data_IF_662279050757
#
_entry.id   IF_662279050757
#
_cell.length_a   1.000
_cell.length_b   1.000
_cell.length_c   1.000
_cell.angle_alpha   90.00
_cell.angle_beta   90.00
_cell.angle_gamma   90.00
#
_symmetry.space_group_name_H-M   'P 1'
#
loop_
_entity.id
_entity.type
_entity.pdbx_description
1 polymer ?
#
# COMPACT_ATOMS: atom_id res chain seq x y z
N UNK A 1 10.89 3.29 23.85
CA UNK A 1 12.04 3.16 24.11
C UNK A 1 13.35 3.50 23.00
N UNK A 2 13.17 3.00 21.97
CA UNK A 2 14.44 3.09 20.57
C UNK A 2 14.48 4.49 20.45
N UNK A 3 13.24 4.54 19.99
CA UNK A 3 13.20 6.40 19.47
C UNK A 3 14.06 6.88 20.56
N UNK A 4 13.95 7.07 21.96
CA UNK A 4 14.52 7.81 22.63
C UNK A 4 15.58 7.21 22.71
N UNK A 5 16.16 6.52 22.54
CA UNK A 5 17.46 5.83 22.90
C UNK A 5 18.73 6.56 21.77
N UNK A 6 17.70 6.74 20.61
CA UNK A 6 18.15 6.80 19.23
C UNK A 6 18.63 8.53 19.02
N UNK A 7 17.87 8.76 19.92
CA UNK A 7 17.74 10.78 20.02
C UNK A 7 19.04 11.18 21.86
N UNK A 8 18.69 10.41 22.24
CA UNK A 8 19.63 10.45 23.43
C UNK A 8 21.20 11.23 23.68
N UNK A 9 21.60 11.34 22.65
CA UNK A 9 22.51 12.31 22.01
C UNK A 9 22.67 13.12 21.55
N UNK A 10 21.74 13.43 21.15
CA UNK A 10 21.55 14.31 20.17
C UNK A 10 20.68 16.17 20.74
N UNK A 11 21.01 17.29 20.14
CA UNK A 11 20.41 18.30 20.90
C UNK A 11 18.74 18.05 20.74
N UNK A 12 17.88 16.95 19.99
CA UNK A 12 16.74 17.37 20.09
C UNK A 12 16.08 16.91 22.08
N UNK A 13 14.74 17.46 21.87
CA UNK A 13 14.13 17.58 23.50
C UNK A 13 12.49 16.78 22.80
N UNK A 14 12.38 15.95 23.02
CA UNK A 14 10.59 14.90 23.07
C UNK A 14 9.72 16.64 23.84
N UNK A 15 8.78 16.94 23.00
CA UNK A 15 7.82 18.28 24.16
C UNK A 15 7.28 16.97 24.40
N UNK A 16 6.41 16.25 23.59
CA UNK A 16 5.43 15.47 24.06
C UNK A 16 5.43 14.48 23.28
N UNK A 17 4.18 13.06 23.80
CA UNK A 17 3.81 12.06 22.72
C UNK A 17 2.18 12.44 23.19
N UNK A 18 1.97 12.46 21.83
CA UNK A 18 0.41 12.47 21.84
C UNK A 18 -0.09 11.50 20.92
N UNK A 19 -0.85 11.09 21.01
CA UNK A 19 -2.10 9.71 20.48
C UNK A 19 -2.72 10.68 19.16
N UNK A 20 -2.72 10.23 17.94
CA UNK A 20 -3.17 10.66 16.63
C UNK A 20 -4.51 11.10 16.09
N UNK A 21 -5.15 9.68 17.06
CA UNK A 21 -6.50 9.42 16.89
C UNK A 21 -6.43 7.97 16.88
N UNK A 22 -7.77 7.39 16.37
CA UNK A 22 -8.00 6.21 15.75
C UNK A 22 -8.03 5.79 14.30
N UNK A 23 -8.31 6.79 13.43
CA UNK A 23 -8.01 6.76 12.11
C UNK A 23 -7.26 7.58 11.05
N UNK A 24 -7.24 8.31 10.10
CA UNK A 24 -6.39 9.31 9.24
C UNK A 24 -7.71 9.99 8.62
N UNK A 25 -8.09 10.88 9.57
CA UNK A 25 -9.21 11.31 9.54
C UNK A 25 -9.01 13.61 9.37
N UNK A 26 -9.66 13.76 8.58
CA UNK A 26 -9.32 15.54 9.00
C UNK A 26 -10.07 15.62 10.34
N UNK A 27 -10.65 15.07 11.20
CA UNK A 27 -11.27 15.66 12.57
C UNK A 27 -10.36 15.39 13.28
N UNK A 28 -9.27 14.15 13.20
CA UNK A 28 -8.33 13.87 13.56
C UNK A 28 -7.02 14.70 13.79
N UNK A 29 -6.93 15.17 12.38
CA UNK A 29 -5.74 16.50 12.07
C UNK A 29 -6.35 17.74 12.62
N UNK A 30 -7.10 17.93 12.91
CA UNK A 30 -7.69 19.23 12.89
C UNK A 30 -7.82 19.53 14.30
N UNK A 31 -8.07 18.36 15.19
CA UNK A 31 -7.48 18.23 16.96
C UNK A 31 -5.81 18.65 17.11
N UNK A 32 -5.36 18.05 15.85
CA UNK A 32 -3.82 17.98 16.08
C UNK A 32 -3.50 19.39 16.06
N UNK A 33 -3.65 19.93 14.75
CA UNK A 33 -3.00 21.24 14.05
C UNK A 33 -3.88 22.49 15.16
N UNK A 34 -4.85 21.91 16.15
CA UNK A 34 -5.25 22.96 17.45
C UNK A 34 -4.52 22.82 18.52
N UNK A 35 -3.40 21.08 18.65
CA UNK A 35 -3.02 21.30 20.12
C UNK A 35 -1.42 22.31 20.04
N UNK A 36 -1.36 22.94 21.36
CA UNK A 36 -0.51 24.29 21.27
C UNK A 36 0.82 23.47 21.36
N UNK A 37 1.02 22.27 21.95
CA UNK A 37 2.04 21.44 21.83
C UNK A 37 2.58 20.44 20.63
N UNK A 38 1.74 20.63 19.98
CA UNK A 38 2.27 20.63 18.28
C UNK A 38 1.89 22.14 17.90
N UNK A 39 1.81 22.68 17.70
CA UNK A 39 1.94 23.86 17.04
C UNK A 39 3.38 24.66 17.67
N UNK A 40 3.98 24.23 18.31
CA UNK A 40 4.80 24.98 19.24
C UNK A 40 6.40 24.29 19.01
N UNK A 41 5.86 22.53 18.70
CA UNK A 41 7.13 21.71 18.49
C UNK A 41 7.79 22.37 16.93
N UNK A 42 9.38 22.16 17.03
CA UNK A 42 10.34 22.68 15.74
C UNK A 42 9.87 21.48 14.89
N UNK A 43 9.82 19.76 14.90
CA UNK A 43 9.50 18.93 14.23
C UNK A 43 8.33 17.85 14.39
N UNK A 44 8.08 17.52 13.80
CA UNK A 44 6.52 16.56 13.62
C UNK A 44 7.40 15.17 13.41
N UNK A 45 7.06 14.38 14.18
CA UNK A 45 7.71 12.60 14.64
C UNK A 45 6.05 12.18 14.22
N UNK A 46 6.20 11.40 13.12
CA UNK A 46 4.97 10.12 12.73
C UNK A 46 5.58 8.83 13.12
N UNK A 47 5.10 8.33 14.48
CA UNK A 47 5.56 7.17 14.58
C UNK A 47 4.32 6.15 14.53
N UNK A 48 4.18 5.22 14.05
CA UNK A 48 3.21 3.74 13.47
C UNK A 48 3.49 3.49 12.50
N UNK A 49 1.64 2.75 12.11
CA UNK A 49 1.34 2.06 11.08
C UNK A 49 0.94 3.35 10.08
N UNK A 50 0.31 3.19 8.64
CA UNK A 50 0.32 4.13 7.62
C UNK A 50 -0.67 5.29 7.88
N UNK A 51 -1.74 4.38 8.93
CA UNK A 51 -3.06 5.82 9.04
C UNK A 51 -2.23 6.57 10.17
N UNK A 52 -1.42 6.40 11.28
CA UNK A 52 -0.60 7.56 11.71
C UNK A 52 -0.12 8.16 11.13
N UNK A 53 1.01 7.62 10.14
CA UNK A 53 1.45 8.53 9.37
C UNK A 53 1.02 9.38 8.12
N UNK A 54 -0.06 9.09 8.44
CA UNK A 54 -0.49 9.74 6.76
C UNK A 54 -1.18 11.06 7.70
N UNK A 55 -1.97 11.12 9.30
CA UNK A 55 -2.69 11.61 9.70
C UNK A 55 -1.48 12.56 10.12
N UNK A 56 0.22 12.21 10.51
CA UNK A 56 1.32 13.27 11.16
C UNK A 56 1.68 14.15 9.69
N UNK A 57 1.76 13.37 8.16
CA UNK A 57 2.12 13.98 7.40
C UNK A 57 0.77 15.40 7.06
N UNK A 58 -0.43 15.16 6.86
CA UNK A 58 -1.30 16.42 6.71
C UNK A 58 -1.07 17.24 8.01
N UNK A 59 -0.59 16.72 8.98
CA UNK A 59 -0.67 17.84 10.27
C UNK A 59 0.55 18.80 9.77
N UNK A 60 1.57 17.93 9.84
CA UNK A 60 3.04 18.73 9.66
C UNK A 60 2.98 19.69 8.12
N UNK A 61 1.95 18.87 7.22
CA UNK A 61 2.00 20.37 6.22
C UNK A 61 1.21 21.53 6.59
N UNK A 62 0.00 21.23 7.19
CA UNK A 62 -0.47 22.33 7.37
C UNK A 62 -0.06 23.08 8.38
N UNK A 63 0.85 22.76 9.36
CA UNK A 63 1.85 23.66 10.04
C UNK A 63 3.38 24.33 9.54
N UNK A 64 2.95 23.91 8.10
CA UNK A 64 4.35 23.52 7.64
C UNK A 64 5.68 23.37 8.24
N UNK A 65 5.96 22.09 8.95
CA UNK A 65 6.49 21.73 9.61
C UNK A 65 7.76 20.35 9.21
N UNK A 66 9.29 20.72 9.43
CA UNK A 66 9.67 19.14 8.81
C UNK A 66 8.83 18.18 9.91
N UNK A 67 9.14 16.94 8.65
CA UNK A 67 8.21 15.82 8.81
C UNK A 67 9.60 14.72 8.97
N UNK A 68 9.38 13.72 10.22
CA UNK A 68 10.07 12.73 10.37
C UNK A 68 9.33 11.25 10.87
N UNK A 69 9.81 10.24 10.02
CA UNK A 69 8.71 9.02 10.02
C UNK A 69 9.52 8.09 10.31
N UNK A 70 8.56 7.08 11.22
CA UNK A 70 8.98 5.70 12.15
C UNK A 70 8.08 5.02 11.41
N UNK A 71 7.87 4.20 10.88
CA UNK A 71 7.18 3.39 10.56
C UNK A 71 7.38 1.94 11.54
N UNK A 72 6.54 1.57 11.85
CA UNK A 72 6.15 0.18 13.01
C UNK A 72 5.55 -0.83 12.33
N UNK A 73 5.54 -0.99 11.18
CA UNK A 73 4.84 -1.68 10.53
C UNK A 73 5.39 -1.98 9.07
N UNK A 74 5.39 -3.41 8.41
CA UNK A 74 5.71 -3.14 7.40
C UNK A 74 4.71 -3.65 6.30
N UNK A 75 4.06 -3.07 6.49
CA UNK A 75 1.95 -3.23 5.92
C UNK A 75 2.00 -2.01 4.90
N UNK A 76 2.88 -1.15 4.51
CA UNK A 76 2.53 -0.42 3.01
C UNK A 76 3.46 0.52 3.15
N UNK A 77 3.86 1.88 1.69
CA UNK A 77 4.85 2.83 1.84
C UNK A 77 4.24 3.96 2.56
N UNK A 78 3.36 4.47 2.96
CA UNK A 78 3.22 5.21 3.72
C UNK A 78 4.41 6.82 4.18
N UNK A 79 5.08 6.17 4.74
CA UNK A 79 6.20 6.43 5.63
C UNK A 79 6.63 7.57 4.99
N UNK A 80 6.97 7.14 3.37
CA UNK A 80 7.59 7.78 2.56
C UNK A 80 7.19 8.16 1.25
N UNK A 81 5.99 7.95 1.17
CA UNK A 81 4.83 8.57 -0.03
C UNK A 81 4.49 10.37 0.32
N UNK A 82 4.35 10.84 -0.85
CA UNK A 82 3.66 12.27 -0.95
C UNK A 82 2.15 12.24 -0.83
N UNK A 83 1.55 11.10 -0.83
CA UNK A 83 0.28 11.00 -1.21
C UNK A 83 -0.36 10.26 0.48
N UNK A 84 -1.24 10.75 1.01
CA UNK A 84 -1.91 10.50 2.31
C UNK A 84 -3.36 10.12 1.87
N UNK A 85 -3.81 8.43 2.31
CA UNK A 85 -5.20 7.92 2.24
C UNK A 85 -6.01 8.65 3.16
N UNK A 86 -6.84 9.11 3.10
CA UNK A 86 -8.03 9.64 4.24
C UNK A 86 -9.08 9.28 4.36
N UNK A 87 -9.59 9.21 5.73
CA UNK A 87 -11.13 8.25 5.64
C UNK A 87 -12.05 9.16 6.26
N UNK A 88 -13.16 8.87 6.25
CA UNK A 88 -14.64 9.15 7.31
C UNK A 88 -14.44 8.56 8.72
N UNK A 89 -15.13 9.41 9.39
CA UNK A 89 -15.27 8.64 10.63
C UNK A 89 -15.86 7.64 11.21
N UNK A 90 -16.20 6.75 9.80
CA UNK A 90 -17.05 5.58 9.58
C UNK A 90 -15.84 4.53 9.44
N UNK A 91 -14.68 5.14 8.78
CA UNK A 91 -13.84 4.26 8.54
C UNK A 91 -13.53 3.97 6.83
N UNK A 92 -14.68 4.82 6.27
CA UNK A 92 -15.04 4.46 5.06
C UNK A 92 -13.74 4.98 4.19
N UNK A 93 -13.50 5.04 3.18
CA UNK A 93 -12.02 5.56 2.38
C UNK A 93 -12.82 7.29 2.15
N UNK A 94 -12.56 8.20 1.91
CA UNK A 94 -12.83 9.62 1.54
C UNK A 94 -12.00 10.19 0.51
N UNK A 95 -10.94 10.58 0.83
CA UNK A 95 -10.53 10.97 -0.27
C UNK A 95 -8.75 10.71 -0.68
N UNK A 96 -7.89 11.34 -1.38
CA UNK A 96 -6.65 11.49 -1.20
C UNK A 96 -6.36 12.80 -0.90
N UNK A 97 -4.95 13.16 0.23
CA UNK A 97 -4.66 14.25 0.06
C UNK A 97 -2.93 14.24 -0.04
N UNK A 98 -2.54 15.28 -1.55
CA UNK A 98 -1.33 15.17 -1.97
C UNK A 98 -0.37 16.33 -1.01
N UNK A 99 0.79 15.56 -1.14
CA UNK A 99 1.99 16.58 -0.94
C UNK A 99 3.00 17.31 -1.56
N UNK A 100 3.16 18.53 -1.30
CA UNK A 100 4.32 18.73 -2.47
C UNK A 100 5.87 17.86 -2.42
N UNK A 101 5.97 17.67 -1.14
CA UNK A 101 7.45 16.38 -0.93
C UNK A 101 6.42 15.38 0.07
N UNK A 102 7.43 14.17 0.22
CA UNK A 102 7.11 13.02 1.15
C UNK A 102 8.15 14.28 2.57
N UNK A 103 7.77 12.90 3.49
CA UNK A 103 8.45 12.97 4.67
C UNK A 103 10.49 13.33 4.95
N UNK A 104 10.61 14.55 5.63
CA UNK A 104 12.20 14.69 5.20
C UNK A 104 12.85 13.70 5.46
N UNK A 105 12.79 12.86 6.53
CA UNK A 105 13.51 11.62 6.76
C UNK A 105 12.49 10.53 7.61
N UNK A 106 13.02 9.51 6.78
CA UNK A 106 11.98 7.92 7.00
C UNK A 106 13.20 7.53 7.99
N UNK A 107 13.02 6.56 9.40
CA UNK A 107 14.07 6.03 10.27
C UNK A 107 13.19 4.42 10.13
N UNK A 108 13.87 3.50 9.49
CA UNK A 108 12.98 2.41 9.32
C UNK A 108 14.15 1.49 10.55
N UNK A 109 13.44 0.63 11.48
CA UNK A 109 14.19 -0.19 12.77
C UNK A 109 13.28 -1.27 12.08
N UNK A 110 14.05 -2.18 11.29
CA UNK A 110 13.84 -3.64 11.00
C UNK A 110 13.36 -4.69 12.38
N UNK A 111 13.95 -4.23 13.03
CA UNK A 111 13.34 -5.45 14.68
C UNK A 111 12.07 -4.99 14.87
N UNK A 112 11.90 -3.55 15.10
CA UNK A 112 10.28 -3.19 16.28
C UNK A 112 9.18 -4.33 14.44
N UNK A 113 9.75 -3.86 12.82
CA UNK A 113 9.05 -4.47 12.21
C UNK A 113 8.68 -6.17 12.57
N UNK A 114 10.19 -6.43 12.53
CA UNK A 114 9.95 -7.90 12.71
C UNK A 114 8.64 -8.33 13.96
N UNK A 115 8.59 -7.68 15.35
CA UNK A 115 8.00 -7.14 16.15
C UNK A 115 6.60 -7.42 16.32
N UNK A 116 6.29 -6.71 14.95
CA UNK A 116 4.97 -6.37 14.67
C UNK A 116 3.78 -6.96 14.08
N UNK A 117 2.72 -7.62 14.43
CA UNK A 117 1.62 -8.25 13.93
C UNK A 117 1.93 -8.96 12.69
N UNK A 118 1.80 -10.41 12.73
CA UNK A 118 2.22 -11.38 11.66
C UNK A 118 1.63 -10.54 10.24
N UNK A 119 0.22 -10.79 10.35
CA UNK A 119 -0.51 -10.21 9.60
C UNK A 119 -0.39 -9.15 8.88
N UNK A 120 -0.27 -8.28 9.43
CA UNK A 120 0.05 -6.46 8.61
C UNK A 120 1.29 -6.94 7.99
N UNK A 121 2.21 -7.53 8.46
CA UNK A 121 3.59 -7.68 7.69
C UNK A 121 3.10 -8.80 6.51
N UNK A 122 2.62 -9.88 6.42
CA UNK A 122 1.81 -10.69 5.57
C UNK A 122 1.26 -10.03 4.62
N UNK A 123 0.24 -9.48 4.83
CA UNK A 123 -0.66 -8.45 3.86
C UNK A 123 -0.05 -7.00 3.23
N UNK A 124 1.28 -6.65 3.98
CA UNK A 124 1.88 -5.63 3.52
C UNK A 124 3.13 -6.73 2.18
N UNK A 125 3.63 -7.95 2.10
CA UNK A 125 4.01 -8.78 1.10
C UNK A 125 2.78 -8.80 -0.41
N UNK A 126 1.54 -8.78 0.25
CA UNK A 126 0.32 -8.84 -0.63
C UNK A 126 0.00 -7.54 -1.52
N UNK A 127 0.30 -6.45 -0.75
CA UNK A 127 0.04 -5.24 -1.21
C UNK A 127 1.32 -4.67 -2.68
N UNK A 128 2.37 -5.29 -1.40
CA UNK A 128 3.95 -4.56 -2.45
C UNK A 128 3.85 -5.68 -3.89
N UNK A 129 3.35 -6.75 -4.33
CA UNK A 129 3.17 -7.13 -5.38
C UNK A 129 2.51 -6.77 -6.70
N UNK A 130 1.31 -5.72 -6.23
CA UNK A 130 1.14 -4.70 -6.78
C UNK A 130 1.49 -3.82 -7.79
N UNK A 131 2.77 -3.51 -7.20
CA UNK A 131 3.29 -1.77 -7.61
C UNK A 131 3.89 -1.90 -8.82
N UNK A 132 5.23 -3.18 -9.30
CA UNK A 132 5.38 -3.55 -10.69
C UNK A 132 3.91 -3.86 -11.34
N UNK A 133 3.42 -4.53 -11.02
CA UNK A 133 1.82 -5.07 -11.89
C UNK A 133 1.18 -3.81 -12.67
N UNK A 134 1.38 -2.84 -11.47
CA UNK A 134 -0.25 -1.97 -11.45
C UNK A 134 0.96 -0.65 -12.51
N UNK A 135 2.21 -0.34 -12.16
CA UNK A 135 2.48 1.17 -12.68
C UNK A 135 2.90 0.22 -14.11
N UNK A 136 3.45 -0.68 -14.67
CA UNK A 136 3.67 -1.27 -15.86
C UNK A 136 2.92 -1.16 -16.57
N UNK A 137 0.91 -1.76 -16.06
CA UNK A 137 -0.15 -1.81 -16.63
C UNK A 137 -1.24 -0.70 -16.97
N UNK A 138 -0.39 -0.21 -15.92
CA UNK A 138 -0.95 1.64 -16.32
C UNK A 138 -0.63 2.41 -17.14
N UNK A 139 0.85 2.65 -17.11
CA UNK A 139 1.65 3.01 -17.93
C UNK A 139 1.69 2.66 -19.86
N UNK A 140 1.10 1.49 -19.81
CA UNK A 140 1.24 0.37 -21.08
C UNK A 140 0.73 1.41 -21.95
N UNK A 141 1.57 1.69 -23.45
CA UNK A 141 1.12 2.29 -24.87
C UNK A 141 1.66 4.19 -24.35
N UNK A 142 1.74 4.60 -23.31
CA UNK A 142 1.95 5.70 -23.14
C UNK A 142 3.38 6.53 -23.29
N UNK A 143 3.65 7.62 -24.36
CA UNK A 143 4.56 8.15 -23.99
C UNK A 143 4.97 8.76 -23.03
N UNK A 144 5.57 8.59 -21.68
CA UNK A 144 6.06 8.99 -20.43
C UNK A 144 7.14 9.84 -20.82
N UNK A 145 6.68 10.58 -20.18
CA UNK A 145 7.70 11.87 -19.94
C UNK A 145 8.98 11.07 -18.36
N UNK A 146 10.30 11.87 -18.40
CA UNK A 146 11.29 11.22 -17.73
C UNK A 146 10.56 11.13 -16.20
N UNK A 147 10.02 11.77 -15.43
CA UNK A 147 9.70 11.46 -13.56
C UNK A 147 9.18 10.16 -13.92
N UNK A 148 7.80 10.13 -14.35
CA UNK A 148 7.03 8.77 -14.60
C UNK A 148 7.66 7.63 -15.25
N UNK A 149 8.39 7.86 -16.41
CA UNK A 149 9.37 6.94 -16.77
C UNK A 149 10.37 6.03 -16.00
N UNK A 150 10.85 6.90 -15.15
CA UNK A 150 11.87 6.71 -13.81
C UNK A 150 11.44 5.68 -13.20
N UNK A 151 9.38 6.26 -12.63
CA UNK A 151 8.89 5.42 -11.40
C UNK A 151 8.54 4.35 -12.25
N UNK A 152 8.41 3.88 -13.21
CA UNK A 152 7.95 2.65 -14.42
C UNK A 152 9.40 1.76 -14.32
N UNK A 153 10.52 2.56 -14.67
CA UNK A 153 11.71 1.91 -14.55
C UNK A 153 12.02 1.25 -12.82
N UNK A 154 11.82 1.93 -12.10
CA UNK A 154 12.20 1.64 -10.85
C UNK A 154 11.04 0.04 -10.49
N UNK A 155 10.04 0.33 -10.45
CA UNK A 155 8.92 -0.99 -10.14
C UNK A 155 9.03 -2.56 -10.51
N UNK A 156 10.05 -2.34 -11.60
CA UNK A 156 10.04 -3.71 -12.41
C UNK A 156 11.14 -4.65 -11.83
N UNK A 157 11.68 -4.11 -10.06
CA UNK A 157 12.46 -4.80 -9.73
C UNK A 157 11.90 -5.23 -8.20
N UNK A 158 10.52 -4.47 -8.04
CA UNK A 158 9.71 -4.48 -6.63
C UNK A 158 9.25 -6.28 -6.21
N UNK A 159 9.12 -7.07 -7.36
CA UNK A 159 8.37 -8.36 -7.43
C UNK A 159 9.55 -9.14 -7.05
N UNK A 160 10.68 -8.73 -7.20
CA UNK A 160 11.80 -9.84 -7.50
C UNK A 160 12.32 -10.57 -5.91
N UNK A 161 12.38 -9.49 -5.04
CA UNK A 161 12.81 -9.19 -3.60
C UNK A 161 11.51 -10.01 -2.53
N UNK A 162 10.02 -10.05 -3.14
CA UNK A 162 9.28 -10.45 -2.30
C UNK A 162 9.01 -11.77 -2.51
N UNK A 163 9.37 -12.56 -4.17
CA UNK A 163 8.89 -13.83 -4.48
C UNK A 163 10.08 -14.42 -3.26
N UNK A 164 11.81 -13.73 -4.28
CA UNK A 164 12.57 -14.54 -3.45
C UNK A 164 13.12 -14.65 -1.93
N UNK A 165 12.50 -13.68 -1.02
CA UNK A 165 12.62 -13.72 0.47
C UNK A 165 11.26 -13.26 1.43
N UNK A 166 9.95 -13.15 0.75
CA UNK A 166 8.96 -13.05 1.07
C UNK A 166 8.60 -14.54 2.16
N UNK A 167 8.59 -15.15 1.94
CA UNK A 167 8.14 -16.77 2.70
C UNK A 167 9.07 -16.66 3.69
N UNK A 168 10.81 -16.65 3.94
CA UNK A 168 11.43 -16.47 4.98
C UNK A 168 11.39 -15.51 5.66
N UNK A 169 11.14 -14.08 5.20
CA UNK A 169 10.99 -13.23 5.64
C UNK A 169 9.53 -13.22 6.97
N UNK A 170 8.77 -13.60 6.23
CA UNK A 170 7.30 -13.77 7.05
C UNK A 170 7.04 -14.70 8.37
N UNK A 171 7.86 -16.29 7.76
CA UNK A 171 8.33 -16.73 8.70
C UNK A 171 9.23 -16.35 10.25
N UNK A 172 10.29 -14.86 9.94
CA UNK A 172 11.14 -14.32 10.61
C UNK A 172 10.61 -13.88 11.54
N UNK A 173 9.12 -13.24 10.51
CA UNK A 173 8.00 -12.09 11.57
C UNK A 173 7.81 -12.91 12.80
N UNK A 174 7.23 -13.88 12.26
CA UNK A 174 6.37 -14.92 12.74
C UNK A 174 7.18 -15.00 14.43
N UNK A 175 8.71 -15.42 14.05
CA UNK A 175 9.60 -15.43 15.33
C UNK A 175 10.02 -14.03 15.85
N UNK A 176 9.54 -13.04 15.30
CA UNK A 176 10.12 -12.14 15.80
C UNK A 176 11.42 -11.85 16.01
N UNK A 177 12.11 -11.82 14.60
CA UNK A 177 13.51 -12.41 14.68
C UNK A 177 13.72 -11.67 13.23
N UNK A 178 14.81 -10.85 13.44
CA UNK A 178 14.96 -9.57 12.60
C UNK A 178 15.77 -10.36 11.39
N UNK A 179 16.19 -10.51 9.97
CA UNK A 179 17.26 -11.36 9.53
C UNK A 179 17.42 -10.16 7.92
N UNK A 180 18.38 -10.89 7.21
CA UNK A 180 18.54 -9.74 6.37
C UNK A 180 17.57 -10.22 5.06
N UNK A 181 16.63 -11.28 5.26
CA UNK A 181 16.02 -11.59 4.13
C UNK A 181 14.21 -10.95 4.92
N UNK A 182 13.97 -10.38 5.64
CA UNK A 182 13.36 -9.72 6.35
C UNK A 182 13.61 -8.15 5.98
N UNK A 183 14.40 -7.56 6.34
CA UNK A 183 15.13 -6.46 5.68
C UNK A 183 14.76 -6.09 4.46
N UNK A 184 15.78 -6.87 3.58
CA UNK A 184 15.10 -7.08 2.12
C UNK A 184 13.36 -6.67 1.54
N UNK A 185 12.73 -7.19 2.43
CA UNK A 185 11.29 -6.92 2.07
C UNK A 185 10.61 -6.26 2.67
N UNK A 186 11.25 -5.88 3.55
CA UNK A 186 10.68 -4.86 4.51
C UNK A 186 11.52 -3.04 3.51
N UNK A 187 12.36 -3.77 3.44
CA UNK A 187 12.83 -2.39 2.63
C UNK A 187 12.10 -1.95 0.84
N UNK A 188 11.67 -3.29 -0.01
CA UNK A 188 11.07 -3.31 -0.50
C UNK A 188 9.33 -2.70 -0.60
N UNK A 189 8.56 -2.84 0.46
CA UNK A 189 7.43 -2.77 0.84
C UNK A 189 7.53 -1.10 0.90
N UNK A 190 8.62 -0.54 1.71
CA UNK A 190 8.56 1.18 2.46
C UNK A 190 9.17 1.40 1.31
N UNK A 191 10.11 1.20 0.89
CA UNK A 191 11.09 1.85 0.05
C UNK A 191 10.88 2.29 -1.58
N UNK A 192 10.97 1.00 -1.92
CA UNK A 192 11.15 0.50 -3.26
C UNK A 192 9.25 0.92 -3.97
N UNK A 193 8.73 0.47 -3.19
CA UNK A 193 7.01 0.32 -3.55
C UNK A 193 6.60 2.45 -3.80
N UNK A 194 7.18 3.27 -2.35
CA UNK A 194 7.07 4.34 -2.10
C UNK A 194 7.60 5.27 -3.21
N UNK A 195 8.82 4.80 -3.62
CA UNK A 195 9.67 5.76 -4.53
C UNK A 195 8.69 5.38 -5.54
N UNK A 196 8.26 4.56 -6.38
CA UNK A 196 7.61 4.17 -7.04
C UNK A 196 6.14 4.96 -7.61
N UNK A 197 5.69 4.86 -6.01
CA UNK A 197 4.59 5.81 -6.18
C UNK A 197 4.95 7.67 -6.27
N UNK A 198 5.26 7.80 -5.62
CA UNK A 198 5.97 9.34 -5.60
C UNK A 198 6.31 9.90 -7.13
N UNK A 199 6.86 9.06 -8.08
CA UNK A 199 7.38 9.28 -9.21
C UNK A 199 6.04 9.03 -10.31
N UNK A 200 5.42 8.21 -10.03
CA UNK A 200 3.55 7.52 -11.29
C UNK A 200 2.78 7.91 -10.35
N UNK A 201 2.83 9.09 -9.69
CA UNK A 201 1.69 9.95 -8.92
C UNK A 201 1.73 10.90 -8.87
N UNK A 202 0.52 12.16 -9.61
CA UNK A 202 0.69 13.73 -8.98
C UNK A 202 -1.03 14.21 -8.95
N UNK A 203 -1.44 15.07 -8.57
CA UNK A 203 -2.58 15.31 -8.44
C UNK A 203 -3.12 15.74 -9.32
N UNK A 204 -3.30 16.11 -10.80
CA UNK A 204 -3.52 17.09 -11.72
C UNK A 204 -2.63 16.33 -13.30
N UNK A 205 -1.41 15.60 -13.07
CA UNK A 205 -0.98 15.10 -14.22
C UNK A 205 -1.11 14.09 -14.64
N UNK A 206 -0.96 13.02 -13.98
CA UNK A 206 -0.81 11.67 -14.33
C UNK A 206 -0.52 10.66 -12.93
N UNK A 207 -1.66 9.23 -12.47
CA UNK A 207 -1.88 8.77 -11.96
C UNK A 207 -1.52 7.18 -12.40
N UNK A 208 -0.27 6.58 -12.04
CA UNK A 208 -0.06 5.61 -12.82
C UNK A 208 0.25 4.36 -11.50
N UNK A 209 0.20 4.80 -10.23
CA UNK A 209 0.66 4.32 -9.33
C UNK A 209 -0.31 2.99 -9.06
N UNK A 210 -1.86 2.18 -8.93
CA UNK A 210 -2.40 1.59 -8.84
C UNK A 210 -3.41 1.11 -10.25
N UNK A 211 -4.01 0.40 -10.63
CA UNK A 211 -4.96 0.20 -11.15
C UNK A 211 -6.27 -0.81 -10.91
N UNK A 212 -5.95 -2.08 -11.54
CA UNK A 212 -7.17 -3.36 -11.69
C UNK A 212 -7.05 -4.08 -10.23
N UNK A 213 -5.58 -4.21 -9.58
CA UNK A 213 -5.62 -4.67 -8.33
C UNK A 213 -6.45 -3.51 -7.04
N UNK A 214 -5.58 -2.58 -7.22
CA UNK A 214 -7.03 -2.44 -6.02
C UNK A 214 -7.97 -1.66 -6.67
N UNK A 215 -8.07 -1.28 -7.99
CA UNK A 215 -9.97 -1.19 -8.30
C UNK A 215 -10.50 -2.19 -7.98
N UNK A 216 -10.13 -3.52 -7.60
CA UNK A 216 -10.76 -4.73 -7.33
C UNK A 216 -10.83 -4.48 -5.82
N UNK A 217 -10.14 -3.96 -5.26
CA UNK A 217 -10.13 -4.14 -3.73
C UNK A 217 -11.20 -3.36 -3.07
N UNK A 218 -11.06 -2.25 -3.63
CA UNK A 218 -12.01 -0.77 -3.66
C UNK A 218 -13.52 -1.23 -4.45
N UNK A 219 -13.66 -2.10 -5.33
CA UNK A 219 -15.31 -2.55 -5.16
C UNK A 219 -15.59 -4.05 -4.72
N UNK A 220 -14.82 -4.47 -4.06
CA UNK A 220 -14.73 -6.13 -3.21
C UNK A 220 -15.08 -5.27 -1.93
N UNK A 221 -15.17 -4.30 -1.53
CA UNK A 221 -15.31 -3.50 -0.23
C UNK A 221 -17.28 -3.16 0.11
N UNK A 222 -17.70 -3.35 -1.18
CA UNK A 222 -19.14 -2.94 -1.52
C UNK A 222 -19.85 -4.63 -1.15
N UNK A 223 -19.04 -5.59 -1.56
CA UNK A 223 -19.60 -6.96 -1.31
C UNK A 223 -19.84 -7.42 0.08
N UNK A 224 -21.24 -7.73 -0.07
CA UNK A 224 -21.96 -8.47 1.13
C UNK A 224 -20.73 -9.62 1.42
N UNK A 225 -20.21 -10.00 2.72
CA UNK A 225 -19.40 -10.96 2.76
C UNK A 225 -18.37 -10.74 2.80
N UNK A 226 -17.86 -9.97 1.90
CA UNK A 226 -16.41 -9.88 1.90
C UNK A 226 -15.17 -9.64 2.49
N UNK A 227 -14.16 -9.89 2.89
CA UNK A 227 -13.27 -10.13 4.20
C UNK A 227 -12.07 -9.92 3.41
N UNK A 228 -11.15 -9.50 4.40
CA UNK A 228 -9.53 -9.69 4.54
C UNK A 228 -8.77 -8.15 4.83
N UNK A 229 -7.69 -8.46 4.49
CA UNK A 229 -6.86 -6.74 5.02
C UNK A 229 -6.71 -6.64 3.83
N UNK A 230 -6.19 -5.01 3.55
CA UNK A 230 -6.21 -4.52 2.35
C UNK A 230 -5.17 -5.04 1.32
N UNK A 231 -4.35 -5.40 1.50
CA UNK A 231 -3.05 -6.12 0.91
C UNK A 231 -3.09 -7.26 0.59
N UNK A 232 -4.07 -8.40 1.45
CA UNK A 232 -4.41 -9.27 1.28
C UNK A 232 -5.11 -9.52 -0.03
N UNK A 233 -6.47 -8.38 -0.05
CA UNK A 233 -7.62 -8.59 -1.23
C UNK A 233 -6.87 -8.07 -2.63
N UNK A 234 -5.58 -7.56 -2.25
CA UNK A 234 -5.04 -6.60 -3.00
C UNK A 234 -3.99 -7.89 -3.94
N UNK A 235 -3.42 -8.45 -3.60
CA UNK A 235 -2.74 -9.69 -3.82
C UNK A 235 -3.98 -10.55 -4.85
N UNK A 236 -4.80 -10.86 -4.40
CA UNK A 236 -5.58 -11.40 -5.70
C UNK A 236 -6.15 -10.32 -6.40
N UNK A 237 -6.10 -9.16 -6.28
CA UNK A 237 -6.72 -8.23 -7.48
C UNK A 237 -5.05 -8.11 -8.14
N UNK A 238 -3.95 -8.46 -8.13
CA UNK A 238 -2.92 -8.38 -8.58
C UNK A 238 -2.82 -10.01 -10.28
N UNK A 239 -3.57 -10.48 -9.45
CA UNK A 239 -4.26 -12.09 -10.15
C UNK A 239 -4.84 -11.67 -10.92
N UNK A 240 -6.01 -11.07 -11.06
CA UNK A 240 -6.83 -10.47 -11.71
C UNK A 240 -6.26 -9.99 -12.78
N UNK A 241 -5.64 -8.42 -12.46
CA UNK A 241 -4.98 -7.54 -13.21
C UNK A 241 -3.98 -8.56 -14.47
N UNK A 242 -3.03 -9.24 -14.04
CA UNK A 242 -2.46 -9.85 -14.85
C UNK A 242 -3.00 -11.14 -15.96
N UNK A 243 -4.30 -11.66 -15.03
CA UNK A 243 -5.64 -12.31 -16.17
C UNK A 243 -5.86 -11.61 -17.08
N UNK A 244 -6.50 -10.26 -16.62
CA UNK A 244 -6.70 -9.34 -17.71
C UNK A 244 -5.93 -8.98 -18.79
N UNK A 245 -4.35 -8.61 -18.17
CA UNK A 245 -3.49 -8.47 -19.10
C UNK A 245 -3.04 -9.42 -20.06
N UNK A 246 -3.51 -10.47 -20.09
CA UNK A 246 -2.80 -11.78 -20.99
C UNK A 246 -1.57 -11.84 -19.68
N UNK A 247 -0.87 -11.40 -18.78
CA UNK A 247 -0.03 -12.20 -18.31
C UNK A 247 0.55 -13.44 -17.57
N UNK A 248 -0.22 -14.34 -18.48
CA UNK A 248 -0.33 -15.63 -17.72
C UNK A 248 0.27 -16.42 -17.01
N UNK A 249 1.51 -16.83 -17.98
CA UNK A 249 2.57 -16.56 -17.31
C UNK A 249 2.96 -16.31 -15.52
N UNK A 250 3.26 -15.42 -16.02
CA UNK A 250 3.47 -14.45 -14.31
C UNK A 250 2.49 -14.82 -13.30
N UNK A 251 0.80 -14.28 -13.73
CA UNK A 251 -0.28 -14.58 -13.20
C UNK A 251 -0.04 -16.20 -12.60
N UNK A 252 0.31 -17.51 -13.22
CA UNK A 252 0.36 -18.50 -12.51
C UNK A 252 2.03 -18.65 -11.11
N UNK A 253 2.71 -17.73 -11.59
CA UNK A 253 4.12 -18.12 -11.17
C UNK A 253 3.66 -17.38 -9.58
N UNK A 254 2.91 -16.21 -9.97
CA UNK A 254 2.42 -15.21 -8.09
C UNK A 254 1.44 -15.81 -7.51
N UNK A 255 0.56 -16.62 -8.20
CA UNK A 255 -0.48 -17.11 -7.64
C UNK A 255 -0.20 -18.70 -6.88
N UNK A 256 1.19 -19.47 -7.15
CA UNK A 256 2.15 -19.90 -6.42
C UNK A 256 2.54 -20.07 -4.97
N UNK A 257 3.40 -18.66 -5.52
CA UNK A 257 3.54 -17.94 -4.36
C UNK A 257 2.52 -17.57 -2.92
N UNK A 258 1.58 -16.97 -3.51
CA UNK A 258 0.12 -16.85 -2.82
C UNK A 258 -0.29 -17.68 -2.18
N UNK A 259 -0.42 -18.95 -2.58
CA UNK A 259 -0.56 -20.30 -2.15
C UNK A 259 0.13 -20.80 -1.21
N UNK A 260 1.42 -20.57 -0.95
CA UNK A 260 2.24 -20.84 -0.71
C UNK A 260 2.58 -20.12 0.74
N UNK A 261 2.56 -18.65 0.59
CA UNK A 261 2.47 -17.76 1.73
C UNK A 261 0.52 -17.89 2.53
N UNK A 262 0.15 -18.51 1.58
CA UNK A 262 -1.36 -18.59 2.58
C UNK A 262 -2.08 -17.30 1.96
N UNK A 263 -1.31 -16.33 0.78
CA UNK A 263 -2.47 -15.58 0.22
C UNK A 263 -3.86 -15.77 -0.61
N UNK A 264 -4.74 -15.31 -0.45
CA UNK A 264 -6.02 -15.58 -1.53
C UNK A 264 -5.34 -16.13 -2.74
N UNK A 265 -5.99 -16.81 -3.50
CA UNK A 265 -6.00 -16.90 -5.17
C UNK A 265 -7.19 -17.59 -5.42
N UNK A 266 -8.50 -17.44 -4.89
CA UNK A 266 -9.86 -17.57 -5.15
C UNK A 266 -10.64 -16.81 -4.45
N UNK A 267 -11.61 -16.20 -5.02
CA UNK A 267 -12.89 -15.32 -4.31
C UNK A 267 -13.15 -15.68 -2.77
N UNK A 268 -13.46 -17.57 -2.97
CA UNK A 268 -14.07 -17.67 -1.45
C UNK A 268 -12.75 -17.19 -1.08
N UNK A 269 -12.06 -17.33 -1.02
CA UNK A 269 -10.22 -16.79 -0.12
C UNK A 269 -11.03 -16.02 0.92
N UNK A 270 -11.60 -14.97 -0.25
CA UNK A 270 -12.17 -13.38 0.37
C UNK A 270 -13.35 -13.45 1.13
N UNK A 271 -13.96 -14.66 1.13
CA UNK A 271 -15.82 -14.90 1.80
C UNK A 271 -16.39 -14.20 -0.04
N UNK A 272 -16.18 -13.88 -1.02
CA UNK A 272 -16.90 -13.56 -2.44
C UNK A 272 -17.41 -14.59 -3.25
N UNK A 273 -18.42 -14.40 -3.35
CA UNK A 273 -18.82 -15.47 -4.66
C UNK A 273 -19.04 -14.87 -6.34
N UNK A 274 -19.08 -15.84 -6.91
CA UNK A 274 -19.22 -14.89 -8.30
C UNK A 274 -20.50 -13.91 -9.19
N UNK A 275 -21.32 -13.90 -7.57
CA UNK A 275 -22.59 -12.88 -7.79
C UNK A 275 -21.90 -11.52 -7.54
N UNK A 276 -20.76 -11.34 -6.65
CA UNK A 276 -20.32 -10.06 -6.22
C UNK A 276 -19.08 -9.70 -7.51
N UNK A 277 -18.71 -10.45 -8.64
CA UNK A 277 -17.75 -10.07 -10.05
C UNK A 277 -18.92 -8.42 -9.90
N UNK A 278 -19.55 -8.09 -10.50
CA UNK A 278 -20.73 -7.11 -10.97
C UNK A 278 -20.57 -5.85 -10.00
N UNK A 279 -20.58 -6.03 -8.98
CA UNK A 279 -20.40 -5.14 -7.96
C UNK A 279 -19.14 -4.50 -8.28
N UNK A 280 -18.42 -5.14 -7.82
CA UNK A 280 -16.63 -5.02 -7.88
C UNK A 280 -16.36 -4.45 -9.20
N UNK A 281 -17.03 -4.67 -10.11
CA UNK A 281 -16.58 -4.02 -11.64
C UNK A 281 -17.35 -2.50 -11.63
N UNK A 282 -18.35 -2.41 -11.31
CA UNK A 282 -19.42 -1.36 -11.69
C UNK A 282 -18.68 -0.25 -10.49
N UNK A 283 -18.11 -0.55 -9.23
CA UNK A 283 -17.30 0.10 -8.72
C UNK A 283 -16.14 0.87 -9.21
N UNK A 284 -15.29 -0.49 -9.56
CA UNK A 284 -13.83 -0.39 -9.91
C UNK A 284 -13.71 0.88 -11.41
N UNK A 285 -14.78 0.87 -12.33
CA UNK A 285 -14.99 1.90 -13.53
C UNK A 285 -15.09 3.29 -12.79
N UNK A 286 -15.43 3.52 -11.56
CA UNK A 286 -15.80 5.27 -10.69
C UNK A 286 -14.44 5.58 -10.47
N UNK A 287 -13.34 4.75 -10.05
CA UNK A 287 -12.23 4.83 -9.72
C UNK A 287 -10.83 5.56 -10.50
N UNK A 288 -10.28 6.54 -9.53
CA UNK A 288 -9.28 7.03 -10.55
C UNK A 288 -8.27 6.12 -11.20
N UNK A 289 -8.03 5.00 -10.54
CA UNK A 289 -7.40 3.61 -10.93
C UNK A 289 -7.99 3.29 -12.30
N UNK A 290 -8.98 3.39 -13.01
CA UNK A 290 -9.55 3.39 -14.33
C UNK A 290 -9.38 4.28 -15.16
N UNK A 291 -8.94 5.38 -14.67
CA UNK A 291 -8.41 6.52 -15.71
C UNK A 291 -7.55 5.95 -16.62
N UNK A 292 -6.38 5.38 -16.05
CA UNK A 292 -5.50 5.43 -17.12
C UNK A 292 -5.09 4.29 -17.86
N UNK A 293 -6.38 3.34 -18.35
CA UNK A 293 -6.83 1.97 -18.23
C UNK A 293 -8.29 1.89 -19.22
N UNK A 294 -8.68 2.92 -19.51
CA UNK A 294 -10.46 3.14 -19.45
C UNK A 294 -10.26 2.84 -21.21
N UNK A 295 -9.30 3.29 -21.62
CA UNK A 295 -9.28 2.92 -23.55
C UNK A 295 -9.17 1.79 -23.85
N UNK A 296 -8.82 0.78 -23.10
CA UNK A 296 -8.37 -0.67 -23.14
C UNK A 296 -8.66 -1.90 -22.53
N UNK A 297 -9.63 -1.25 -21.41
CA UNK A 297 -10.08 -2.48 -20.41
C UNK A 297 -11.25 -2.07 -20.43
N UNK A 298 -12.63 -2.80 -20.84
CA UNK A 298 -13.67 -3.12 -20.94
C UNK A 298 -14.34 -3.86 -19.61
N UNK A 299 -15.63 -3.73 -18.66
CA UNK A 299 -16.35 -3.99 -18.11
C UNK A 299 -16.64 -5.80 -18.47
N UNK A 300 -17.06 -5.98 -19.43
CA UNK A 300 -16.97 -7.41 -19.62
C UNK A 300 -15.33 -8.02 -19.77
N UNK A 301 -14.37 -7.47 -20.02
CA UNK A 301 -13.07 -7.73 -19.65
C UNK A 301 -12.46 -8.03 -18.03
N UNK A 302 -12.70 -7.27 -18.05
CA UNK A 302 -12.32 -7.20 -16.37
C UNK A 302 -13.36 -8.14 -15.45
N UNK A 303 -14.71 -8.56 -15.29
CA UNK A 303 -15.26 -9.62 -14.96
C UNK A 303 -15.26 -10.51 -15.40
N UNK A 304 -14.45 -10.40 -16.48
CA UNK A 304 -14.07 -12.00 -17.34
C UNK A 304 -13.06 -12.64 -16.52
N UNK A 305 -11.93 -11.65 -16.66
CA UNK A 305 -10.72 -11.83 -15.82
C UNK A 305 -11.04 -11.98 -14.22
N UNK A 306 -11.80 -11.36 -13.78
CA UNK A 306 -11.88 -11.66 -12.47
C UNK A 306 -12.49 -13.52 -12.24
N UNK A 307 -13.15 -13.63 -12.96
CA UNK A 307 -13.93 -15.45 -13.41
C UNK A 307 -13.14 -16.39 -13.69
N UNK A 308 -12.15 -15.85 -14.79
CA UNK A 308 -11.03 -16.43 -15.27
C UNK A 308 -9.89 -16.99 -14.21
N UNK A 309 -9.58 -16.04 -13.49
CA UNK A 309 -8.70 -16.28 -12.52
C UNK A 309 -9.08 -16.79 -11.13
N UNK A 310 -10.57 -16.80 -10.57
CA UNK A 310 -11.29 -17.50 -9.54
C UNK A 310 -11.05 -19.10 -10.27
N UNK A 311 -11.36 -18.82 -11.33
CA UNK A 311 -11.73 -20.58 -11.53
C UNK A 311 -10.20 -21.17 -11.97
N UNK A 312 -8.99 -20.09 -12.05
CA UNK A 312 -7.70 -21.00 -12.25
C UNK A 312 -7.67 -20.92 -10.82
N UNK A 313 -7.44 -20.30 -9.56
CA UNK A 313 -7.44 -20.42 -8.14
C UNK A 313 -7.82 -22.01 -7.76
N UNK A 314 -8.97 -21.87 -7.88
CA UNK A 314 -9.72 -23.23 -7.44
C UNK A 314 -9.12 -24.65 -8.47
N UNK A 315 -8.34 -24.51 -8.90
CA UNK A 315 -8.07 -25.36 -9.28
C UNK A 315 -6.26 -25.64 -8.22
N UNK A 316 -6.40 -24.82 -7.76
CA UNK A 316 -4.65 -24.79 -6.82
C UNK A 316 -5.05 -24.98 -4.93
N UNK A 317 -6.27 -25.17 -5.27
CA UNK A 317 -6.96 -25.81 -3.61
C UNK A 317 -6.63 -27.44 -3.55
#
# INVERSE_FOLDING_TARGET
DALLDGIANSDMQIVDFIVYGDDSTYENVDKLVSDERVRNADIIFGVGGGRAVDTCKVVADKLDKPLFTFPTLGSNCAAVTAICVMYNEDHTFKDYYYLDKPADHTFIDTQIIAESPEDLFWAGIGDALSKECEAVYSSQGVNLDHTPLMGVGISKVCTEPLIKYGKKALEDCKNNTESEELKQVVLDIIISTGLVSNLTTTENDYYYNSSLAHAFYNGSTLVEGARGLHGEVVSFGVLTLLTCAGEIQKRNEIAVFNKELGLPVCLADLGIDKSGIQTIVDKAVTLVEWNAIKDRVTKDMFAKAISDCDDYGMTLK
#
